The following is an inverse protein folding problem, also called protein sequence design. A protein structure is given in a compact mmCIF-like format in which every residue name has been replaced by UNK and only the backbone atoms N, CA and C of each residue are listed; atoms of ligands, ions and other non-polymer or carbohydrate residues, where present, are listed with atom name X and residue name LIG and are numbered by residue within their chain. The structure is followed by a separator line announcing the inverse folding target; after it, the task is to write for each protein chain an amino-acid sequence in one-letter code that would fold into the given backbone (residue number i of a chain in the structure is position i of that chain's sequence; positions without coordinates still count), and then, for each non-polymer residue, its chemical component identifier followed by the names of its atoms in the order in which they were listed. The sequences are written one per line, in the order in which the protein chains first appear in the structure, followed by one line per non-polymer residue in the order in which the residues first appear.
data_IF_313005330815
#
_entry.id   IF_313005330815
#
_cell.length_a   1.000
_cell.length_b   1.000
_cell.length_c   1.000
_cell.angle_alpha   90.00
_cell.angle_beta   90.00
_cell.angle_gamma   90.00
#
_symmetry.space_group_name_H-M   'P 1'
#
loop_
_entity.id
_entity.type
_entity.pdbx_description
1 polymer ?
#
# COMPACT_ATOMS: atom_id res chain seq x y z
N UNK A 1 -20.24 -2.44 16.65
CA UNK A 1 -18.89 -1.69 17.47
C UNK A 1 -17.64 -2.64 16.89
N UNK A 2 -16.17 -2.25 17.11
CA UNK A 2 -15.46 -2.95 17.03
C UNK A 2 -15.07 -4.45 17.11
N UNK A 3 -16.09 -4.82 18.31
CA UNK A 3 -15.91 -6.34 18.55
C UNK A 3 -17.22 -7.24 17.27
N UNK A 4 -17.79 -6.25 17.24
CA UNK A 4 -18.70 -6.86 16.26
C UNK A 4 -18.04 -7.00 14.96
N UNK A 5 -17.59 -5.63 13.94
CA UNK A 5 -16.66 -6.30 13.30
C UNK A 5 -15.41 -7.19 13.27
N UNK A 6 -14.92 -7.23 14.19
CA UNK A 6 -13.90 -8.09 14.32
C UNK A 6 -14.66 -9.47 14.28
N UNK A 7 -15.77 -9.41 14.81
CA UNK A 7 -16.74 -10.85 14.80
C UNK A 7 -16.89 -11.10 13.01
N UNK A 8 -16.96 -10.44 12.58
CA UNK A 8 -17.75 -10.41 11.07
C UNK A 8 -16.41 -10.84 10.95
N UNK A 9 -15.41 -10.24 10.70
CA UNK A 9 -13.90 -10.68 10.16
C UNK A 9 -13.37 -11.96 10.43
N UNK A 10 -13.53 -12.27 11.59
CA UNK A 10 -13.30 -14.19 12.15
C UNK A 10 -14.21 -14.78 11.25
N UNK A 11 -15.77 -14.71 11.17
CA UNK A 11 -16.77 -15.48 10.66
C UNK A 11 -16.36 -15.70 9.20
N UNK A 12 -16.17 -14.27 8.43
CA UNK A 12 -15.88 -14.45 7.04
C UNK A 12 -14.41 -15.36 6.75
N UNK A 13 -13.74 -15.48 7.82
CA UNK A 13 -12.17 -16.02 7.55
C UNK A 13 -12.55 -17.90 7.88
N UNK A 14 -13.68 -18.00 8.94
CA UNK A 14 -14.35 -19.19 8.87
C UNK A 14 -14.40 -19.69 8.09
N UNK A 15 -15.66 -18.77 7.71
CA UNK A 15 -15.83 -19.51 5.95
C UNK A 15 -15.56 -20.26 5.04
N UNK A 16 -13.77 -20.08 5.11
CA UNK A 16 -12.80 -20.53 4.38
C UNK A 16 -13.59 -20.09 2.68
N UNK A 17 -14.35 -19.43 2.23
CA UNK A 17 -14.59 -18.49 0.91
C UNK A 17 -14.57 -17.40 0.46
N UNK A 18 -13.32 -16.70 1.27
CA UNK A 18 -12.54 -15.35 0.53
C UNK A 18 -10.92 -15.49 0.66
N UNK A 19 -10.39 -14.90 0.03
CA UNK A 19 -9.28 -14.90 -0.21
C UNK A 19 -8.76 -13.66 0.64
N UNK A 20 -9.40 -12.27 0.35
CA UNK A 20 -8.90 -11.54 0.71
C UNK A 20 -10.33 -10.91 1.77
N UNK A 21 -10.32 -10.04 2.90
CA UNK A 21 -10.54 -9.31 3.48
C UNK A 21 -9.92 -8.10 3.88
N UNK A 22 -10.43 -7.07 3.89
CA UNK A 22 -9.78 -5.33 4.26
C UNK A 22 -10.90 -5.50 5.28
N UNK A 23 -9.72 -4.53 6.26
CA UNK A 23 -10.88 -4.03 7.59
C UNK A 23 -10.44 -2.32 7.33
N UNK A 24 -10.82 -1.68 6.69
CA UNK A 24 -11.00 -0.25 6.90
C UNK A 24 -11.79 0.68 7.73
N UNK A 25 -11.28 1.68 8.86
CA UNK A 25 -9.56 1.35 9.07
C UNK A 25 -9.96 0.71 10.90
N UNK A 26 -8.61 0.34 11.25
CA UNK A 26 -8.17 -0.15 12.89
C UNK A 26 -8.62 1.16 13.71
N UNK A 27 -8.83 2.87 13.46
CA UNK A 27 -9.12 3.99 14.26
C UNK A 27 -10.04 3.70 14.51
N UNK A 28 -11.11 2.83 13.49
CA UNK A 28 -12.58 3.33 13.64
C UNK A 28 -13.10 2.08 14.61
N UNK A 29 -12.79 1.04 14.70
CA UNK A 29 -13.05 -0.31 15.19
C UNK A 29 -13.34 0.61 16.93
N UNK A 30 -13.95 1.06 17.60
CA UNK A 30 -14.48 1.73 18.44
C UNK A 30 -14.73 0.91 19.32
N UNK A 31 -14.98 0.56 20.57
CA UNK A 31 -15.55 -0.48 21.42
C UNK A 31 -16.80 -0.28 22.09
N UNK A 32 -17.64 -1.35 21.76
CA UNK A 32 -18.81 -1.28 22.11
C UNK A 32 -18.97 -0.31 23.83
N UNK A 33 -18.57 -0.31 25.08
CA UNK A 33 -18.16 0.16 25.81
C UNK A 33 -18.06 1.83 25.59
N UNK A 34 -17.04 2.29 24.61
CA UNK A 34 -16.93 3.49 23.92
C UNK A 34 -18.03 4.61 23.21
N UNK A 35 -18.91 3.25 22.65
CA UNK A 35 -19.73 3.65 21.99
C UNK A 35 -20.93 4.31 22.70
N UNK A 36 -21.14 3.38 23.75
CA UNK A 36 -22.34 3.62 24.87
C UNK A 36 -22.18 4.65 25.68
N UNK A 37 -20.17 4.77 25.89
CA UNK A 37 -20.27 6.19 27.13
C UNK A 37 -20.52 7.60 26.67
N UNK A 38 -20.26 8.37 27.33
CA UNK A 38 -20.08 9.33 27.58
C UNK A 38 -19.04 10.40 26.30
N UNK A 39 -19.19 11.49 25.38
CA UNK A 39 -17.75 12.29 25.17
C UNK A 39 -17.12 12.40 26.43
N UNK A 40 -15.47 12.30 26.76
CA UNK A 40 -15.43 12.42 27.62
C UNK A 40 -14.89 11.37 29.21
N UNK A 41 -15.84 10.54 28.79
CA UNK A 41 -15.51 8.51 29.83
C UNK A 41 -13.90 8.48 29.44
N UNK A 42 -12.94 8.25 30.15
CA UNK A 42 -11.59 7.41 30.54
C UNK A 42 -11.84 5.62 30.40
N UNK A 43 -11.36 5.89 28.28
CA UNK A 43 -11.93 4.89 27.90
C UNK A 43 -10.43 4.19 28.17
N UNK A 44 -9.24 4.54 28.49
CA UNK A 44 -7.84 4.08 28.15
C UNK A 44 -7.40 2.26 27.72
N UNK A 45 -6.78 2.42 26.85
CA UNK A 45 -6.20 1.45 26.25
C UNK A 45 -7.50 0.14 26.03
N UNK A 46 -8.97 0.53 25.98
CA UNK A 46 -9.85 -0.48 25.28
C UNK A 46 -9.38 -1.10 23.86
N UNK A 47 -9.65 0.06 23.15
CA UNK A 47 -9.46 -0.57 22.21
C UNK A 47 -8.21 -1.47 21.70
N UNK A 48 -6.88 -1.07 22.19
CA UNK A 48 -5.51 -1.58 22.19
C UNK A 48 -5.93 -3.20 22.93
N UNK A 49 -6.64 -3.67 23.38
CA UNK A 49 -6.93 -4.44 24.49
C UNK A 49 -7.89 -5.62 23.41
N UNK A 50 -8.66 -4.61 22.93
CA UNK A 50 -9.82 -5.37 21.88
C UNK A 50 -8.86 -6.20 20.46
N UNK A 51 -7.91 -5.28 20.27
CA UNK A 51 -6.95 -5.59 18.96
C UNK A 51 -6.02 -6.94 19.56
N UNK A 52 -5.96 -6.19 20.56
CA UNK A 52 -4.70 -7.83 21.32
C UNK A 52 -5.13 -8.95 21.17
N UNK A 53 -6.54 -9.44 22.00
CA UNK A 53 -7.20 -9.56 22.23
C UNK A 53 -7.88 -10.80 20.87
N UNK A 54 -8.91 -10.09 19.59
CA UNK A 54 -8.77 -10.63 18.39
C UNK A 54 -7.97 -10.99 17.62
N UNK A 55 -6.66 -10.14 17.67
CA UNK A 55 -5.55 -10.85 16.95
C UNK A 55 -4.73 -12.27 17.35
N UNK A 56 -4.55 -12.28 18.05
CA UNK A 56 -4.02 -13.39 19.24
C UNK A 56 -5.14 -14.88 18.11
N UNK A 57 -6.39 -14.64 18.10
CA UNK A 57 -7.69 -15.80 17.47
C UNK A 57 -7.54 -15.69 15.93
N UNK A 58 -7.39 -14.75 15.89
CA UNK A 58 -7.36 -14.51 14.07
C UNK A 58 -6.42 -15.39 13.17
N UNK A 59 -4.84 -14.81 13.93
CA UNK A 59 -3.65 -15.21 13.42
C UNK A 59 -3.45 -16.91 12.84
N UNK A 60 -4.22 -17.84 13.63
CA UNK A 60 -4.35 -18.93 13.25
C UNK A 60 -5.47 -19.07 12.14
N UNK A 61 -6.72 -18.86 12.65
CA UNK A 61 -7.66 -18.77 11.30
C UNK A 61 -7.28 -18.51 10.17
N UNK A 62 -6.61 -17.06 10.12
CA UNK A 62 -6.08 -16.40 9.01
C UNK A 62 -5.43 -17.53 7.91
N UNK A 63 -4.65 -17.99 8.47
CA UNK A 63 -3.07 -18.77 8.29
C UNK A 63 -4.27 -20.20 7.35
N UNK A 64 -5.15 -20.85 8.54
CA UNK A 64 -5.70 -21.91 8.39
C UNK A 64 -6.54 -22.00 6.87
N UNK A 65 -7.09 -20.97 6.64
CA UNK A 65 -8.64 -20.30 5.42
C UNK A 65 -7.32 -20.17 4.39
N UNK A 66 -5.91 -19.46 4.47
CA UNK A 66 -5.33 -19.24 3.18
C UNK A 66 -5.81 -17.81 2.94
N UNK A 67 -6.71 -16.88 3.64
CA UNK A 67 -6.89 -15.89 3.54
C UNK A 67 -5.88 -14.84 3.85
N UNK A 68 -5.88 -13.75 2.96
CA UNK A 68 -5.05 -12.47 3.17
C UNK A 68 -5.59 -11.89 3.96
N UNK A 69 -4.98 -10.94 5.18
CA UNK A 69 -5.95 -9.66 5.75
C UNK A 69 -5.20 -8.56 5.58
N UNK A 70 -5.88 -7.57 5.00
CA UNK A 70 -5.36 -5.88 5.49
C UNK A 70 -6.20 -5.27 6.04
N UNK A 71 -5.04 -4.85 6.99
CA UNK A 71 -5.37 -3.63 8.03
C UNK A 71 -5.10 -2.33 7.80
N UNK A 72 -5.95 -1.62 7.23
CA UNK A 72 -5.64 0.30 7.02
C UNK A 72 -5.72 0.68 8.21
N UNK A 73 -4.12 1.89 8.49
CA UNK A 73 -4.57 2.65 9.74
C UNK A 73 -4.03 3.72 9.50
N UNK A 74 -4.28 4.50 10.55
CA UNK A 74 -3.96 6.17 10.39
C UNK A 74 -2.83 5.94 11.32
N UNK A 75 -1.94 7.32 10.50
CA UNK A 75 -0.83 8.22 11.30
C UNK A 75 -1.61 8.60 12.72
N UNK A 76 -0.76 9.28 13.76
CA UNK A 76 -0.99 9.76 14.85
C UNK A 76 0.17 10.59 15.51
N UNK A 77 0.20 11.75 16.04
CA UNK A 77 1.73 11.92 17.01
C UNK A 77 1.01 11.50 18.36
N UNK A 78 2.21 10.82 18.63
CA UNK A 78 2.18 10.89 20.22
C UNK A 78 2.90 12.23 20.74
N UNK A 79 1.93 13.05 22.11
CA UNK A 79 2.43 14.03 22.86
C UNK A 79 3.01 13.97 23.51
N UNK A 80 4.16 14.52 24.44
CA UNK A 80 5.34 14.09 24.64
C UNK A 80 6.72 13.41 24.40
N UNK A 81 6.86 13.60 23.10
CA UNK A 81 7.79 13.18 22.57
C UNK A 81 8.53 14.23 22.50
N UNK A 82 9.96 14.42 23.14
CA UNK A 82 10.68 15.31 22.81
C UNK A 82 11.74 14.78 21.70
N UNK A 83 12.40 13.65 21.70
CA UNK A 83 13.35 13.35 20.54
C UNK A 83 12.71 11.51 20.61
N UNK A 84 13.23 11.23 18.59
CA UNK A 84 13.12 10.73 17.81
C UNK A 84 11.27 10.41 17.29
N UNK A 85 11.05 9.13 16.58
CA UNK A 85 10.02 9.78 15.54
C UNK A 85 8.80 9.69 16.60
N UNK A 86 7.52 10.97 16.73
CA UNK A 86 6.43 10.82 17.22
C UNK A 86 5.14 10.19 16.73
N UNK A 87 5.66 9.73 15.47
CA UNK A 87 4.12 8.69 14.50
C UNK A 87 3.88 7.72 15.55
N UNK A 88 2.92 7.75 16.16
CA UNK A 88 2.21 5.99 16.27
C UNK A 88 1.00 5.95 15.21
N UNK A 89 0.74 4.92 15.78
CA UNK A 89 -0.96 3.95 15.39
C UNK A 89 -2.17 3.72 16.11
N UNK A 90 -3.20 3.66 15.74
CA UNK A 90 -4.21 3.33 16.44
C UNK A 90 -4.48 1.68 17.06
N UNK A 91 -4.98 0.99 17.65
CA UNK A 91 -5.23 0.08 18.37
C UNK A 91 -4.28 -0.94 18.84
N UNK A 92 -3.37 0.26 19.11
CA UNK A 92 -2.30 0.02 20.09
C UNK A 92 -0.91 -0.95 19.54
N UNK A 93 -0.07 -2.22 20.06
CA UNK A 93 1.02 -2.45 19.49
C UNK A 93 0.83 -3.98 19.04
N UNK A 94 -0.30 -4.35 19.27
CA UNK A 94 -0.28 -6.11 18.58
C UNK A 94 -0.55 -6.01 17.03
N UNK A 95 -1.16 -4.91 16.55
CA UNK A 95 -1.54 -5.18 15.05
C UNK A 95 0.36 -4.67 14.47
N UNK A 96 1.47 -4.51 15.22
CA UNK A 96 2.44 -4.38 14.75
C UNK A 96 3.04 -5.65 14.90
N UNK A 97 2.89 -6.14 15.83
CA UNK A 97 3.70 -7.18 15.70
C UNK A 97 3.12 -8.82 15.38
N UNK A 98 1.62 -8.81 14.83
CA UNK A 98 1.23 -9.80 14.18
C UNK A 98 1.27 -9.72 12.89
N UNK A 99 1.47 -8.53 12.11
CA UNK A 99 1.29 -8.39 11.02
C UNK A 99 2.61 -8.96 10.16
N UNK A 100 2.18 -9.47 9.11
CA UNK A 100 3.86 -10.28 8.68
C UNK A 100 4.09 -9.26 7.45
N UNK A 101 3.79 -8.44 6.76
CA UNK A 101 3.95 -7.06 6.19
C UNK A 101 3.53 -5.77 6.92
N UNK A 102 4.12 -4.51 6.85
CA UNK A 102 3.84 -3.25 7.19
C UNK A 102 4.65 -2.54 6.16
N UNK A 103 3.11 -1.84 6.14
CA UNK A 103 3.62 -0.69 4.48
C UNK A 103 3.10 0.45 5.28
N UNK A 104 4.38 1.67 4.94
CA UNK A 104 4.04 2.92 5.21
C UNK A 104 3.83 3.54 3.72
N UNK A 105 2.62 4.25 3.66
CA UNK A 105 2.49 4.67 1.99
C UNK A 105 2.27 6.63 2.41
N UNK A 106 2.75 7.25 1.97
CA UNK A 106 2.57 8.78 1.74
C UNK A 106 2.89 8.87 0.45
N UNK A 107 1.92 10.00 0.41
CA UNK A 107 2.06 11.36 -0.56
C UNK A 107 3.33 12.08 -0.89
N UNK A 108 4.15 11.82 -1.91
CA UNK A 108 5.20 12.89 -2.08
C UNK A 108 5.43 13.95 -3.04
N UNK A 109 4.23 14.01 -3.99
CA UNK A 109 4.05 14.90 -4.88
C UNK A 109 2.65 15.02 -5.15
N UNK A 110 2.32 15.79 -6.07
CA UNK A 110 0.93 16.71 -7.00
C UNK A 110 1.85 15.88 -8.34
N UNK A 111 0.63 15.58 -8.91
CA UNK A 111 0.64 15.12 -10.48
C UNK A 111 -0.41 16.56 -10.97
N UNK A 112 0.70 17.09 -11.93
CA UNK A 112 -0.13 17.99 -12.47
C UNK A 112 0.14 18.62 -14.06
N UNK A 113 -1.06 18.04 -15.04
CA UNK A 113 -1.00 18.63 -16.05
C UNK A 113 -0.68 20.64 -15.89
N UNK A 114 -0.66 20.61 -17.66
CA UNK A 114 -0.26 21.88 -18.45
C UNK A 114 -0.76 22.89 -17.56
N UNK A 115 -1.85 22.66 -17.69
CA UNK A 115 -2.80 24.10 -17.15
C UNK A 115 -3.19 24.33 -15.66
N UNK A 116 -2.05 23.36 -14.75
CA UNK A 116 -1.92 23.42 -13.65
C UNK A 116 -3.33 22.49 -12.64
N UNK A 117 -3.67 22.00 -13.26
CA UNK A 117 -5.13 20.83 -12.36
C UNK A 117 -4.54 19.75 -11.99
N UNK A 118 -4.62 19.31 -10.81
CA UNK A 118 -3.81 18.25 -10.25
C UNK A 118 -4.52 17.09 -10.12
N UNK A 119 -4.03 16.14 -11.58
CA UNK A 119 -4.88 14.76 -11.83
C UNK A 119 -4.33 13.83 -10.89
N UNK A 120 -3.48 14.13 -10.07
CA UNK A 120 -2.81 12.81 -9.49
C UNK A 120 -1.35 13.11 -8.36
N UNK A 121 -1.59 12.23 -7.81
CA UNK A 121 -0.18 11.94 -6.60
C UNK A 121 0.71 11.03 -6.94
N UNK A 122 2.20 11.60 -6.89
CA UNK A 122 3.36 10.49 -6.42
C UNK A 122 3.59 10.16 -5.45
N UNK A 123 3.47 8.81 -5.39
CA UNK A 123 3.25 8.03 -3.31
C UNK A 123 4.57 6.92 -3.87
N UNK A 124 5.10 7.20 -2.62
CA UNK A 124 5.70 6.74 -2.05
C UNK A 124 5.38 5.45 -1.02
N UNK A 125 5.87 3.83 -1.13
CA UNK A 125 5.35 2.81 -0.22
C UNK A 125 6.83 2.34 0.53
N UNK A 126 6.76 2.61 1.42
CA UNK A 126 8.04 1.95 2.36
C UNK A 126 8.01 0.57 3.41
N UNK A 127 8.37 -0.67 3.03
CA UNK A 127 8.41 -1.56 3.53
C UNK A 127 8.93 -1.79 4.53
N UNK A 128 8.36 -1.35 5.93
CA UNK A 128 8.84 -0.82 7.33
C UNK A 128 8.45 -2.31 8.01
N UNK A 129 8.23 -3.34 7.83
CA UNK A 129 8.08 -5.23 8.36
C UNK A 129 7.73 -5.23 7.16
N UNK A 130 8.92 -6.99 6.82
CA UNK A 130 8.23 -7.70 6.48
C UNK A 130 9.07 -9.25 6.64
N UNK A 131 8.42 -10.24 6.79
CA UNK A 131 8.66 -11.52 7.38
C UNK A 131 8.48 -12.34 6.05
N UNK A 132 8.44 -12.37 5.50
CA UNK A 132 8.61 -13.37 4.29
C UNK A 132 9.73 -12.84 2.86
N UNK A 133 10.60 -11.44 3.06
CA UNK A 133 11.16 -11.16 2.44
C UNK A 133 12.13 -10.20 3.08
N UNK A 134 13.43 -9.41 2.80
CA UNK A 134 13.95 -8.69 3.34
C UNK A 134 13.16 -7.12 3.46
N UNK A 135 13.29 -6.33 4.75
CA UNK A 135 12.12 -5.49 4.52
C UNK A 135 12.88 -4.16 4.09
N UNK A 136 12.54 -2.93 4.29
CA UNK A 136 13.01 -1.53 3.98
C UNK A 136 13.46 -1.41 2.69
N UNK A 137 12.70 -2.08 1.98
CA UNK A 137 12.66 -1.68 0.35
C UNK A 137 11.60 -0.72 0.17
N UNK A 138 11.76 0.68 -0.62
CA UNK A 138 10.64 1.60 -0.98
C UNK A 138 10.40 0.92 -2.90
N UNK A 139 8.93 1.34 -2.62
CA UNK A 139 8.35 1.83 -4.30
C UNK A 139 7.44 2.95 -4.49
N UNK A 140 8.00 3.79 -5.87
CA UNK A 140 7.27 4.87 -6.02
C UNK A 140 6.36 4.87 -6.96
N UNK A 141 5.61 5.21 -6.98
CA UNK A 141 4.37 5.03 -8.29
C UNK A 141 3.42 6.43 -8.42
N UNK A 142 2.71 6.67 -9.44
CA UNK A 142 1.46 7.23 -9.70
C UNK A 142 0.29 6.75 -9.44
N UNK A 143 -0.59 7.58 -8.58
CA UNK A 143 -1.88 7.44 -8.08
C UNK A 143 -2.78 8.45 -8.89
N UNK A 144 -3.44 8.40 -9.97
CA UNK A 144 -3.98 8.91 -10.54
C UNK A 144 -5.71 8.74 -9.99
N UNK A 145 -6.20 10.13 -10.39
CA UNK A 145 -7.72 10.22 -9.58
C UNK A 145 -8.65 9.73 -10.33
N UNK A 146 -8.50 9.22 -12.00
CA UNK A 146 -9.57 8.65 -12.44
C UNK A 146 -9.66 7.24 -12.90
N UNK A 147 -8.12 6.90 -12.09
CA UNK A 147 -7.46 5.21 -12.57
C UNK A 147 -6.56 4.68 -11.95
N UNK A 148 -6.45 5.13 -10.96
CA UNK A 148 -6.03 4.69 -9.63
C UNK A 148 -4.61 4.24 -9.59
N UNK A 149 -3.97 3.54 -9.28
CA UNK A 149 -2.37 3.13 -9.70
C UNK A 149 -2.08 2.91 -11.30
N UNK A 150 -1.15 3.80 -11.79
CA UNK A 150 -1.13 4.01 -12.77
C UNK A 150 0.26 2.97 -13.05
N UNK A 151 -0.67 1.68 -13.87
CA UNK A 151 0.18 0.46 -14.28
C UNK A 151 1.59 0.74 -15.74
N UNK A 152 0.96 2.09 -16.51
CA UNK A 152 1.93 1.83 -17.59
C UNK A 152 3.35 3.15 -16.85
N UNK A 153 2.56 4.48 -15.94
CA UNK A 153 3.91 4.80 -15.12
C UNK A 153 4.52 4.04 -14.32
N UNK A 154 4.44 3.14 -13.52
CA UNK A 154 4.82 2.23 -13.34
C UNK A 154 5.94 1.37 -14.08
N UNK A 155 5.56 1.14 -14.85
CA UNK A 155 6.56 0.10 -15.97
C UNK A 155 7.41 0.56 -16.60
N UNK A 156 7.34 2.05 -16.74
CA UNK A 156 7.85 3.28 -17.79
C UNK A 156 9.03 3.71 -16.71
N UNK A 157 8.62 3.71 -15.53
CA UNK A 157 10.07 4.28 -14.45
C UNK A 157 10.85 3.14 -14.08
N UNK A 158 10.53 1.47 -14.02
CA UNK A 158 11.17 1.08 -14.08
C UNK A 158 12.37 0.64 -14.88
N UNK A 159 11.46 0.68 -16.53
CA UNK A 159 12.05 -0.07 -17.60
C UNK A 159 12.95 1.23 -18.03
N UNK A 160 12.70 2.31 -17.89
CA UNK A 160 14.08 3.43 -17.67
C UNK A 160 15.02 3.36 -16.44
N UNK A 161 14.93 2.97 -15.38
CA UNK A 161 15.90 2.71 -14.21
C UNK A 161 16.94 1.50 -14.39
N UNK A 162 16.05 0.46 -15.42
CA UNK A 162 16.99 -0.92 -15.80
C UNK A 162 17.57 -0.60 -17.52
N UNK A 163 17.22 0.48 -18.20
CA UNK A 163 17.80 0.93 -18.89
C UNK A 163 17.25 0.19 -20.06
N UNK A 164 16.11 -0.11 -20.32
CA UNK A 164 15.20 -0.91 -21.52
C UNK A 164 14.79 -0.08 -22.18
N UNK A 165 14.36 1.11 -21.69
CA UNK A 165 14.04 2.42 -22.13
C UNK A 165 15.28 3.11 -22.40
N UNK A 166 15.25 3.98 -23.56
CA UNK A 166 16.67 4.82 -23.44
C UNK A 166 15.78 6.17 -23.87
N UNK A 167 16.22 7.48 -22.57
CA UNK A 167 15.85 8.31 -22.87
C UNK A 167 17.18 9.41 -23.30
N UNK A 168 16.76 9.99 -24.67
CA UNK A 168 17.76 10.71 -25.63
C UNK A 168 17.10 12.83 -25.36
N UNK A 169 17.51 13.14 -24.52
CA UNK A 169 16.86 14.42 -24.67
C UNK A 169 15.41 14.09 -23.75
N UNK A 170 14.38 14.73 -24.58
CA UNK A 170 13.18 14.66 -24.36
C UNK A 170 12.27 13.91 -25.17
N UNK A 171 13.21 12.76 -25.48
CA UNK A 171 12.37 11.71 -26.31
C UNK A 171 12.60 10.43 -25.60
N UNK A 172 11.80 9.57 -25.64
CA UNK A 172 11.95 8.16 -25.45
C UNK A 172 12.17 6.58 -26.44
N UNK A 173 13.21 6.06 -26.04
CA UNK A 173 13.04 4.82 -27.27
C UNK A 173 13.42 3.70 -26.99
N UNK A 174 12.72 2.99 -27.51
CA UNK A 174 12.92 1.07 -27.47
C UNK A 174 13.28 0.37 -28.43
N UNK A 175 14.53 0.04 -28.03
CA UNK A 175 15.30 -0.88 -29.75
C UNK A 175 15.38 -0.18 -30.44
N UNK A 176 16.12 1.05 -30.23
CA UNK A 176 16.45 2.06 -31.12
C UNK A 176 15.17 2.56 -32.16
N UNK A 177 14.02 2.52 -31.35
CA UNK A 177 12.57 3.17 -32.46
C UNK A 177 12.36 3.90 -31.19
N UNK A 178 12.53 5.33 -31.90
CA UNK A 178 11.38 5.89 -30.91
C UNK A 178 9.93 6.09 -30.57
N UNK A 179 9.98 5.84 -29.15
CA UNK A 179 8.65 5.66 -28.37
C UNK A 179 7.52 6.78 -28.52
N UNK A 180 8.16 7.98 -27.75
CA UNK A 180 7.24 8.97 -27.40
C UNK A 180 8.78 10.10 -26.99
N UNK A 181 8.12 11.23 -27.19
CA UNK A 181 8.21 12.44 -26.39
C UNK A 181 7.81 12.58 -25.19
N UNK A 182 8.68 12.87 -24.18
CA UNK A 182 8.24 12.84 -22.62
C UNK A 182 7.38 11.84 -22.48
N UNK A 183 6.90 11.62 -20.98
CA UNK A 183 6.50 11.14 -19.86
C UNK A 183 5.65 10.07 -20.53
N UNK A 184 4.20 11.66 -20.26
CA UNK A 184 2.78 11.33 -20.44
C UNK A 184 2.44 10.59 -22.14
N UNK A 185 3.21 11.05 -22.85
CA UNK A 185 3.16 10.19 -24.04
C UNK A 185 3.71 9.26 -23.96
N UNK A 186 4.44 8.51 -23.22
CA UNK A 186 5.20 7.07 -23.39
C UNK A 186 3.70 6.14 -22.63
N UNK A 187 3.75 6.88 -21.67
CA UNK A 187 2.02 6.43 -20.89
C UNK A 187 1.26 5.94 -21.63
N UNK A 188 0.52 7.00 -22.79
CA UNK A 188 -0.54 6.70 -23.50
C UNK A 188 0.17 5.59 -24.54
N UNK A 189 1.32 5.45 -25.13
CA UNK A 189 1.90 4.54 -25.94
C UNK A 189 1.57 3.31 -25.76
N UNK A 190 2.01 3.04 -24.06
CA UNK A 190 1.91 2.06 -23.44
C UNK A 190 0.29 1.61 -23.30
N UNK A 191 -0.34 2.43 -23.13
CA UNK A 191 -2.04 2.55 -22.84
C UNK A 191 -2.54 1.80 -24.19
N UNK A 192 -1.99 2.38 -25.16
CA UNK A 192 -2.86 2.32 -26.39
C UNK A 192 -2.77 0.43 -26.96
N UNK A 193 -1.03 0.40 -26.95
CA UNK A 193 -0.69 -0.39 -27.54
C UNK A 193 -0.25 -1.97 -26.32
N UNK A 194 -1.05 -2.59 -25.99
CA UNK A 194 -0.91 -3.84 -25.14
C UNK A 194 -0.27 -4.89 -25.67
N UNK A 195 0.24 -5.04 -26.83
CA UNK A 195 1.77 -6.03 -27.34
C UNK A 195 3.00 -5.42 -26.76
N UNK A 196 3.20 -3.95 -26.99
CA UNK A 196 4.21 -3.05 -26.85
C UNK A 196 4.29 -3.10 -25.33
N UNK A 197 3.16 -2.99 -24.29
CA UNK A 197 3.17 -3.09 -22.78
C UNK A 197 3.36 -4.66 -21.99
N UNK A 198 3.01 -5.61 -22.99
CA UNK A 198 3.34 -7.06 -22.37
C UNK A 198 5.01 -7.36 -22.87
N UNK A 199 5.60 -6.60 -24.12
CA UNK A 199 6.66 -7.25 -24.83
C UNK A 199 7.95 -6.69 -23.61
N UNK A 200 7.74 -5.02 -23.16
CA UNK A 200 8.36 -4.38 -21.98
C UNK A 200 7.86 -4.72 -20.80
N UNK A 201 7.18 -5.32 -20.34
CA UNK A 201 7.01 -5.95 -18.61
C UNK A 201 7.71 -7.45 -19.11
N UNK A 202 7.73 -8.33 -20.06
CA UNK A 202 8.51 -8.85 -20.31
C UNK A 202 9.95 -9.02 -20.08
N UNK A 203 10.70 -8.36 -20.55
CA UNK A 203 11.87 -7.26 -20.62
C UNK A 203 12.44 -7.30 -18.84
N UNK A 204 11.49 -6.11 -18.82
CA UNK A 204 11.50 -5.59 -17.17
C UNK A 204 11.61 -6.76 -16.15
N UNK A 205 10.64 -7.95 -16.53
CA UNK A 205 10.75 -8.78 -15.04
C UNK A 205 12.20 -9.89 -15.42
N UNK A 206 12.34 -10.36 -16.53
CA UNK A 206 13.71 -10.75 -16.89
C UNK A 206 14.92 -10.26 -16.56
N UNK A 207 15.27 -8.68 -16.44
CA UNK A 207 15.92 -7.82 -16.02
C UNK A 207 16.33 -8.43 -14.32
N UNK A 208 14.64 -7.64 -13.86
CA UNK A 208 14.86 -8.26 -12.02
C UNK A 208 14.80 -9.34 -11.76
N UNK A 209 14.82 -10.45 -12.40
CA UNK A 209 15.09 -11.77 -11.66
C UNK A 209 16.40 -11.73 -11.85
N UNK A 210 17.52 -11.59 -13.14
CA UNK A 210 19.13 -11.18 -13.00
C UNK A 210 19.44 -10.34 -11.79
N UNK A 211 18.92 -9.67 -11.32
CA UNK A 211 19.31 -8.90 -10.15
C UNK A 211 19.19 -9.30 -8.80
N UNK A 212 18.37 -10.77 -8.41
CA UNK A 212 18.05 -11.27 -7.59
C UNK A 212 19.19 -12.76 -7.74
N UNK A 213 19.30 -12.69 -8.51
CA UNK A 213 20.73 -14.01 -8.24
C UNK A 213 22.02 -13.78 -8.15
#
# INVERSE_FOLDING_TARGET
SGEEALRICETLIRSNALDVIVVDSVAALVTRAELEGEIGDATVGAQARLMSAALRKLTSLISKARTCCVFTNQIREKIGVMFGNPETTPGGKALKFYASVRVDIRRIGAIKQTDGVVTGNRTRIKIVKNKVAPPFTEAEFDIMYNEGISSTGALLDVALEKQIIEKRGSWLNYKGTQLAQGRDAAKEALKNDKALYQEIEAAVKAKLDEDKS
#
